data_IF_031067795560
#
_entry.id   IF_031067795560
#
_cell.length_a   1.000
_cell.length_b   1.000
_cell.length_c   1.000
_cell.angle_alpha   90.00
_cell.angle_beta   90.00
_cell.angle_gamma   90.00
#
_symmetry.space_group_name_H-M   'P 1'
#
loop_
_entity.id
_entity.type
_entity.pdbx_description
1 polymer ?
#
# COMPACT_ATOMS: atom_id res chain seq x y z
N UNK A 1 -14.44 20.48 -8.24
CA UNK A 1 -14.89 19.59 -9.45
C UNK A 1 -14.34 18.26 -8.60
N UNK A 2 -14.64 16.44 -9.41
CA UNK A 2 -14.37 15.72 -8.81
C UNK A 2 -12.93 15.80 -9.28
N UNK A 3 -12.24 14.82 -8.49
CA UNK A 3 -10.56 13.89 -8.67
C UNK A 3 -10.15 12.87 -8.64
N UNK A 4 -9.56 12.41 -9.20
CA UNK A 4 -9.67 10.47 -9.28
C UNK A 4 -8.24 10.25 -8.13
N UNK A 5 -7.59 11.08 -7.41
CA UNK A 5 -7.19 10.80 -6.54
C UNK A 5 -7.32 11.84 -5.69
N UNK A 6 -7.63 11.72 -3.97
CA UNK A 6 -7.46 13.09 -3.27
C UNK A 6 -6.20 14.24 -3.35
N UNK A 7 -5.17 13.82 -2.81
CA UNK A 7 -4.04 14.59 -3.13
C UNK A 7 -3.00 14.23 -3.56
N UNK A 8 -2.99 13.40 -4.55
CA UNK A 8 -1.56 13.20 -5.36
C UNK A 8 -1.06 13.67 -5.83
N UNK A 9 0.38 14.30 -5.82
CA UNK A 9 1.34 14.80 -6.17
C UNK A 9 1.57 14.36 -7.33
N UNK A 10 2.83 14.82 -8.49
CA UNK A 10 3.28 14.12 -9.21
C UNK A 10 4.77 13.40 -8.39
N UNK A 11 5.54 13.82 -7.92
CA UNK A 11 6.31 12.58 -6.96
C UNK A 11 5.96 11.48 -6.47
N UNK A 12 4.61 11.44 -5.71
CA UNK A 12 4.08 10.54 -4.70
C UNK A 12 3.60 9.54 -6.23
N UNK A 13 3.29 10.08 -7.00
CA UNK A 13 2.56 9.15 -7.84
C UNK A 13 3.69 8.49 -9.01
N UNK A 14 4.67 9.16 -9.29
CA UNK A 14 6.43 8.52 -9.90
C UNK A 14 6.53 7.41 -8.61
N UNK A 15 6.29 7.86 -7.98
CA UNK A 15 6.46 6.51 -6.50
C UNK A 15 5.71 5.98 -6.48
N UNK A 16 4.59 5.82 -6.31
CA UNK A 16 3.88 4.53 -6.22
C UNK A 16 3.42 3.76 -7.19
N UNK A 17 3.68 4.11 -8.50
CA UNK A 17 3.66 3.14 -9.83
C UNK A 17 5.29 2.75 -10.08
N UNK A 18 6.20 3.09 -9.62
CA UNK A 18 7.32 2.31 -9.47
C UNK A 18 7.62 1.81 -8.33
N UNK A 19 6.82 1.69 -7.32
CA UNK A 19 6.81 0.55 -6.06
C UNK A 19 5.89 -0.80 -6.69
N UNK A 20 4.74 -0.14 -6.81
CA UNK A 20 3.70 -1.44 -6.95
C UNK A 20 3.60 -1.45 -8.62
N UNK A 21 4.00 -1.00 -9.89
CA UNK A 21 4.55 -1.74 -10.85
C UNK A 21 5.68 -1.38 -11.50
N UNK A 22 6.93 -1.41 -10.97
CA UNK A 22 7.99 -1.30 -11.30
C UNK A 22 8.21 -2.78 -12.44
N UNK A 23 7.73 -3.69 -12.23
CA UNK A 23 8.12 -4.75 -12.47
C UNK A 23 7.56 -4.87 -14.38
N UNK A 24 7.22 -4.04 -14.34
CA UNK A 24 6.33 -3.74 -16.24
C UNK A 24 7.82 -2.88 -16.79
N UNK A 25 8.81 -2.16 -15.99
CA UNK A 25 9.51 -1.59 -16.52
C UNK A 25 11.02 -2.07 -16.40
N UNK A 26 10.85 -3.08 -15.28
CA UNK A 26 12.17 -3.42 -15.23
C UNK A 26 12.17 -5.06 -15.16
N UNK A 27 12.34 -6.03 -15.77
CA UNK A 27 12.67 -7.50 -16.11
C UNK A 27 13.88 -7.75 -14.47
N UNK A 28 13.27 -8.09 -13.52
CA UNK A 28 13.97 -8.79 -12.28
C UNK A 28 15.22 -9.84 -13.04
N UNK A 29 14.72 -10.27 -13.58
CA UNK A 29 15.21 -11.51 -14.19
C UNK A 29 16.34 -11.55 -15.13
N UNK A 30 16.10 -11.21 -16.14
CA UNK A 30 17.20 -10.46 -17.22
C UNK A 30 17.94 -9.14 -16.84
N UNK A 31 17.79 -8.07 -16.10
CA UNK A 31 17.92 -6.67 -15.84
C UNK A 31 17.64 -5.78 -17.16
N UNK A 32 16.75 -6.57 -17.79
CA UNK A 32 16.09 -5.50 -18.68
C UNK A 32 15.33 -4.14 -18.59
N UNK A 33 15.88 -3.07 -18.71
CA UNK A 33 14.84 -1.80 -18.26
C UNK A 33 13.77 -2.29 -19.90
N UNK A 34 12.90 -1.23 -19.55
CA UNK A 34 12.05 -0.79 -20.92
C UNK A 34 11.56 0.57 -20.29
N UNK A 35 11.85 1.55 -20.02
CA UNK A 35 11.19 2.48 -20.07
C UNK A 35 11.21 3.76 -20.94
N UNK A 36 11.35 3.21 -22.28
CA UNK A 36 10.63 3.66 -23.64
C UNK A 36 9.59 3.31 -23.87
N UNK A 37 9.07 2.53 -23.31
CA UNK A 37 7.57 2.17 -23.39
C UNK A 37 6.69 3.07 -23.73
N UNK A 38 5.45 2.94 -24.59
CA UNK A 38 4.50 3.53 -24.53
C UNK A 38 3.76 3.71 -22.71
N UNK A 39 3.65 2.69 -22.46
CA UNK A 39 2.75 2.87 -21.47
C UNK A 39 3.64 3.93 -20.14
N UNK A 40 5.39 3.77 -20.00
CA UNK A 40 5.73 4.58 -19.45
C UNK A 40 5.88 6.23 -19.73
N UNK A 41 6.03 6.58 -20.88
CA UNK A 41 5.18 7.75 -21.71
C UNK A 41 3.97 8.25 -21.03
N UNK A 42 2.89 7.12 -21.56
CA UNK A 42 1.86 7.92 -20.84
C UNK A 42 1.68 8.08 -19.29
N UNK A 43 2.63 7.26 -17.90
CA UNK A 43 2.63 7.32 -17.15
C UNK A 43 3.22 9.13 -16.86
N UNK A 44 4.38 9.06 -17.62
CA UNK A 44 4.94 10.42 -17.60
C UNK A 44 3.90 11.79 -17.65
N UNK A 45 3.20 11.27 -18.92
CA UNK A 45 2.01 12.69 -19.27
C UNK A 45 1.16 12.77 -18.25
N UNK A 46 0.92 11.77 -17.55
CA UNK A 46 -0.39 11.37 -16.47
C UNK A 46 0.16 12.51 -15.74
N UNK A 47 1.09 11.93 -14.86
CA UNK A 47 2.27 12.29 -13.90
C UNK A 47 2.32 14.37 -14.23
N UNK A 48 2.40 14.49 -15.60
CA UNK A 48 2.84 15.99 -15.35
C UNK A 48 1.26 16.92 -15.44
N UNK A 49 0.16 16.29 -15.47
CA UNK A 49 -0.82 16.74 -15.11
C UNK A 49 -1.62 16.95 -13.75
N UNK A 50 -0.60 16.16 -12.91
CA UNK A 50 -0.75 16.39 -11.46
C UNK A 50 0.25 17.72 -10.78
N UNK A 51 -0.36 18.25 -9.82
CA UNK A 51 0.50 18.90 -8.87
C UNK A 51 1.98 18.76 -8.89
N UNK A 52 2.90 19.31 -8.82
CA UNK A 52 4.43 19.41 -7.98
C UNK A 52 4.60 19.64 -6.84
N UNK A 53 4.20 20.27 -5.92
CA UNK A 53 3.42 20.64 -4.70
C UNK A 53 2.15 20.18 -3.93
N UNK A 54 2.04 19.63 -2.80
CA UNK A 54 0.91 19.46 -2.32
C UNK A 54 0.76 20.91 -1.73
N UNK A 55 -0.56 20.88 -2.62
CA UNK A 55 -0.86 22.51 -1.68
C UNK A 55 -1.89 22.57 -0.51
N UNK A 56 -1.49 21.93 0.07
CA UNK A 56 -2.17 21.60 1.75
C UNK A 56 -1.85 22.76 2.09
N UNK A 57 -3.17 23.37 2.29
CA UNK A 57 -2.22 24.73 2.85
C UNK A 57 -2.40 24.38 4.88
N UNK A 58 -1.31 24.69 5.31
CA UNK A 58 -1.01 24.59 6.74
C UNK A 58 -2.07 24.87 7.69
N UNK A 59 -3.21 25.12 7.09
CA UNK A 59 -4.40 25.27 7.76
C UNK A 59 -5.56 24.34 7.52
N UNK A 60 -5.59 23.46 6.49
CA UNK A 60 -6.97 22.71 5.95
C UNK A 60 -6.96 21.55 7.18
N UNK A 61 -8.06 21.16 7.62
CA UNK A 61 -8.67 20.48 8.42
C UNK A 61 -8.68 18.80 8.10
N UNK A 62 -8.34 18.19 9.51
CA UNK A 62 -8.13 16.97 8.39
C UNK A 62 -9.71 16.47 7.86
N UNK A 63 -10.60 17.08 8.22
CA UNK A 63 -12.22 16.61 8.15
C UNK A 63 -12.78 16.81 6.60
N UNK A 64 -11.85 18.06 5.81
CA UNK A 64 -11.42 18.55 4.71
C UNK A 64 -11.11 17.40 3.42
N UNK A 65 -10.09 16.51 3.42
CA UNK A 65 -10.08 15.09 2.96
C UNK A 65 -11.11 13.74 3.11
N UNK A 66 -11.22 13.38 4.64
CA UNK A 66 -12.08 12.93 4.83
C UNK A 66 -13.22 12.78 3.79
N UNK A 67 -14.19 14.43 3.77
CA UNK A 67 -15.25 14.61 3.25
C UNK A 67 -15.02 14.65 1.69
N UNK A 68 -13.97 14.68 1.24
CA UNK A 68 -13.62 14.50 -0.42
C UNK A 68 -13.97 12.97 -0.62
N UNK A 69 -14.10 11.96 -0.18
CA UNK A 69 -13.95 10.59 -0.03
C UNK A 69 -16.10 10.59 -0.20
N UNK A 70 -15.91 11.13 1.46
CA UNK A 70 -17.63 10.53 1.93
C UNK A 70 -18.93 11.49 0.60
N UNK A 71 -18.19 12.71 -0.09
CA UNK A 71 -18.85 13.80 -0.96
C UNK A 71 -18.99 12.80 -2.69
N UNK A 72 -18.19 11.91 -2.92
CA UNK A 72 -17.83 11.02 -3.76
C UNK A 72 -17.10 12.27 -4.88
N UNK A 73 -16.48 12.71 -4.12
CA UNK A 73 -15.48 13.85 -4.88
C UNK A 73 -14.18 13.56 -5.57
N UNK A 74 -13.71 12.37 -4.59
CA UNK A 74 -12.39 11.23 -5.14
C UNK A 74 -12.74 9.84 -5.39
N UNK A 75 -12.56 10.04 -6.18
CA UNK A 75 -12.46 8.16 -6.42
C UNK A 75 -12.06 6.92 -6.77
N UNK A 76 -10.62 7.35 -6.23
CA UNK A 76 -9.59 6.39 -5.80
C UNK A 76 -8.84 6.66 -4.72
N UNK A 77 -8.66 5.93 -3.52
CA UNK A 77 -8.72 5.92 -2.21
C UNK A 77 -7.07 5.00 -2.37
N UNK A 78 -5.89 5.07 -1.81
CA UNK A 78 -4.77 4.31 -1.86
C UNK A 78 -4.85 3.53 -0.09
N UNK A 79 -5.03 2.32 -0.53
CA UNK A 79 -5.40 1.60 0.68
C UNK A 79 -4.64 0.65 1.37
N UNK A 80 -3.78 0.87 2.40
CA UNK A 80 -2.71 0.45 2.64
C UNK A 80 -3.57 -0.77 3.89
N UNK A 81 -3.84 -1.78 3.99
CA UNK A 81 -4.18 -2.79 4.77
C UNK A 81 -3.16 -3.28 5.90
N UNK A 82 -3.02 -2.88 7.09
CA UNK A 82 -2.13 -3.67 7.86
C UNK A 82 -2.81 -4.59 8.50
N UNK A 83 -3.95 -4.31 9.16
CA UNK A 83 -4.70 -5.36 9.74
C UNK A 83 -6.46 -5.36 9.48
N UNK A 84 -7.21 -6.24 9.79
CA UNK A 84 -8.16 -6.18 9.55
C UNK A 84 -9.48 -4.67 10.67
N UNK A 85 -8.92 -4.80 11.60
CA UNK A 85 -9.27 -3.52 12.11
C UNK A 85 -8.74 -2.03 12.23
N UNK A 86 -7.78 -1.87 11.27
CA UNK A 86 -7.43 -0.64 10.50
C UNK A 86 -8.27 -0.88 8.87
N UNK A 87 -8.37 -1.76 8.62
CA UNK A 87 -9.06 -2.08 7.45
C UNK A 87 -10.98 -1.36 7.56
N UNK A 88 -11.62 -1.76 8.94
CA UNK A 88 -12.54 -1.12 9.36
C UNK A 88 -12.88 0.30 9.46
N UNK A 89 -11.05 0.89 9.98
CA UNK A 89 -11.27 2.36 10.68
C UNK A 89 -11.20 3.37 8.97
N UNK A 90 -10.15 2.99 7.93
CA UNK A 90 -10.19 3.43 6.68
C UNK A 90 -11.82 3.00 5.88
N UNK A 91 -12.17 2.01 5.92
CA UNK A 91 -13.23 1.75 5.12
C UNK A 91 -14.83 2.52 5.73
N UNK A 92 -15.16 1.91 6.77
CA UNK A 92 -16.30 2.31 7.74
C UNK A 92 -16.34 3.88 8.32
N UNK A 93 -15.09 4.04 9.21
CA UNK A 93 -15.04 5.08 9.39
C UNK A 93 -14.03 6.33 8.47
N UNK A 94 -13.31 7.01 7.48
CA UNK A 94 -12.40 7.59 6.82
C UNK A 94 -13.42 8.23 5.72
N UNK A 95 -13.61 6.72 4.96
CA UNK A 95 -14.36 6.76 3.86
C UNK A 95 -16.29 6.87 3.96
N UNK A 96 -16.20 6.04 5.27
CA UNK A 96 -17.69 6.03 5.19
C UNK A 96 -18.57 5.24 4.28
N UNK A 97 -18.39 4.66 4.07
CA UNK A 97 -19.34 3.75 2.61
C UNK A 97 -19.07 2.41 1.91
N UNK A 98 -19.77 1.98 1.57
CA UNK A 98 -19.19 0.65 0.88
C UNK A 98 -17.98 0.90 -0.46
N UNK A 99 -16.43 -0.01 -0.34
CA UNK A 99 -15.73 0.58 -1.54
C UNK A 99 -15.39 -0.75 -2.14
N UNK A 100 -15.26 -0.53 -2.94
CA UNK A 100 -14.68 -1.81 -4.28
C UNK A 100 -13.11 -1.70 -4.03
N UNK A 101 -12.51 -2.92 -3.94
CA UNK A 101 -11.16 -2.89 -4.32
C UNK A 101 -10.91 -3.75 -5.61
N UNK A 102 -10.09 -2.30 -6.20
CA UNK A 102 -9.78 -2.52 -7.53
C UNK A 102 -8.26 -2.52 -7.79
N UNK A 103 -7.69 -2.84 -6.80
CA UNK A 103 -5.99 -3.29 -7.00
C UNK A 103 -5.13 -1.97 -7.36
N UNK A 104 -3.84 -2.53 -7.81
CA UNK A 104 -3.13 -1.13 -8.15
C UNK A 104 -2.87 -1.35 -9.25
N UNK A 105 -3.12 -0.12 -10.90
CA UNK A 105 -3.37 -0.63 -12.57
C UNK A 105 -1.75 -0.96 -12.72
N UNK A 106 -1.91 -2.61 -13.36
CA UNK A 106 -0.80 -2.92 -13.92
C UNK A 106 -1.27 -3.76 -15.35
N UNK A 107 -0.16 -3.92 -16.38
CA UNK A 107 -0.35 -4.09 -17.38
C UNK A 107 -1.09 -5.79 -17.67
N UNK A 108 -1.18 -6.24 -16.81
CA UNK A 108 -1.96 -7.83 -16.66
C UNK A 108 -3.21 -7.33 -16.20
N UNK A 109 -3.74 -6.41 -15.35
CA UNK A 109 -4.70 -6.41 -15.25
C UNK A 109 -4.98 -6.65 -13.07
N UNK A 110 -3.82 -7.72 -12.65
CA UNK A 110 -3.76 -8.25 -11.67
C UNK A 110 -3.72 -7.10 -10.42
N UNK A 111 -3.93 -5.76 -10.09
CA UNK A 111 -3.46 -4.73 -9.02
C UNK A 111 -3.18 -5.27 -8.06
N UNK A 112 -2.90 -6.16 -7.83
CA UNK A 112 -2.79 -6.27 -5.77
C UNK A 112 -1.54 -6.66 -5.81
N UNK A 113 -0.77 -5.84 -4.60
CA UNK A 113 0.49 -6.00 -3.85
C UNK A 113 0.44 -5.84 -3.13
N UNK A 114 1.66 -6.90 -2.31
CA UNK A 114 1.94 -6.70 -1.15
C UNK A 114 3.16 -5.63 -1.11
N UNK A 115 2.60 -4.64 0.11
CA UNK A 115 3.75 -4.26 1.01
C UNK A 115 4.55 -4.72 1.37
N UNK A 116 5.70 -4.37 1.11
CA UNK A 116 6.78 -5.60 2.13
C UNK A 116 6.66 -5.32 3.64
N UNK A 117 6.60 -5.92 4.81
CA UNK A 117 6.11 -5.15 6.15
C UNK A 117 7.62 -4.72 6.69
N UNK A 118 7.03 -4.22 7.66
CA UNK A 118 7.99 -3.73 8.11
C UNK A 118 8.80 -4.63 9.42
N UNK A 119 8.63 -5.65 9.41
CA UNK A 119 9.35 -7.01 9.84
C UNK A 119 10.00 -7.44 9.26
N UNK A 120 11.26 -7.45 9.12
CA UNK A 120 12.21 -8.73 8.15
C UNK A 120 13.02 -9.70 9.29
N UNK A 121 13.65 -10.86 9.61
CA UNK A 121 14.10 -11.24 9.86
C UNK A 121 14.99 -12.53 8.88
N UNK A 122 16.30 -12.22 9.17
CA UNK A 122 17.27 -12.69 8.73
C UNK A 122 18.19 -13.69 9.25
N UNK A 123 18.57 -14.58 9.20
CA UNK A 123 19.89 -15.19 9.92
C UNK A 123 21.15 -15.37 9.07
N UNK A 124 22.19 -14.78 9.94
CA UNK A 124 23.36 -14.78 8.90
C UNK A 124 24.32 -16.24 9.33
N UNK A 125 24.45 -16.03 7.85
CA UNK A 125 24.87 -17.45 6.93
C UNK A 125 26.39 -17.34 7.98
N UNK A 126 27.23 -16.77 8.66
CA UNK A 126 27.85 -16.66 9.29
C UNK A 126 27.82 -16.97 11.29
N UNK A 127 26.81 -17.15 11.60
CA UNK A 127 26.44 -17.61 13.13
C UNK A 127 26.55 -18.86 12.78
N UNK A 128 27.23 -18.90 14.25
CA UNK A 128 27.96 -20.31 15.11
C UNK A 128 27.13 -21.30 15.84
N UNK A 129 25.83 -20.46 16.04
CA UNK A 129 24.58 -21.21 16.80
C UNK A 129 23.87 -21.26 15.42
N UNK A 130 23.55 -21.74 14.28
CA UNK A 130 22.62 -21.06 13.48
C UNK A 130 21.16 -22.20 13.85
N UNK A 131 20.87 -23.15 14.33
CA UNK A 131 19.93 -23.60 15.06
C UNK A 131 19.24 -22.99 16.14
N UNK A 132 19.86 -22.68 16.67
CA UNK A 132 19.14 -21.38 18.38
C UNK A 132 18.63 -20.37 17.37
N UNK A 133 19.72 -19.44 16.65
CA UNK A 133 19.02 -18.38 15.55
C UNK A 133 17.62 -18.76 14.75
N UNK A 134 17.75 -20.18 14.13
CA UNK A 134 16.40 -20.62 13.20
C UNK A 134 15.10 -20.42 14.59
N UNK A 135 15.62 -21.23 15.66
CA UNK A 135 14.34 -21.59 16.95
C UNK A 135 13.95 -20.26 17.48
N UNK A 136 14.76 -19.02 17.30
CA UNK A 136 14.57 -17.89 18.01
C UNK A 136 13.49 -17.61 17.03
N UNK A 137 13.85 -17.17 15.73
CA UNK A 137 13.14 -16.67 14.35
C UNK A 137 11.73 -17.70 13.98
N UNK A 138 11.87 -18.81 14.17
CA UNK A 138 10.28 -19.48 13.78
C UNK A 138 9.20 -19.36 14.95
N UNK A 139 9.71 -18.29 15.95
CA UNK A 139 8.79 -18.56 17.51
C UNK A 139 7.64 -17.08 17.00
N UNK A 140 7.84 -16.38 15.97
CA UNK A 140 7.45 -15.69 15.30
C UNK A 140 6.38 -16.03 13.85
N UNK A 141 6.38 -17.67 13.69
CA UNK A 141 5.76 -18.19 12.59
C UNK A 141 4.54 -18.98 13.41
N UNK A 142 5.12 -19.32 14.89
CA UNK A 142 4.06 -20.62 15.60
C UNK A 142 2.12 -19.76 15.86
N UNK A 143 1.47 -20.66 15.70
CA UNK A 143 0.34 -20.34 15.91
C UNK A 143 -0.15 -19.08 17.24
N UNK A 144 0.55 -19.46 18.12
CA UNK A 144 0.67 -18.87 19.35
C UNK A 144 0.85 -17.59 19.01
N UNK A 145 1.92 -17.15 18.28
CA UNK A 145 2.04 -15.92 18.17
C UNK A 145 1.50 -14.79 17.24
N UNK A 146 1.46 -15.94 16.14
CA UNK A 146 0.24 -15.32 15.05
C UNK A 146 -0.93 -15.10 14.77
N UNK A 147 -1.79 -15.32 16.42
CA UNK A 147 -2.87 -14.90 16.52
C UNK A 147 -3.33 -14.25 17.67
N UNK A 148 -1.89 -14.28 18.55
CA UNK A 148 -1.68 -13.15 19.41
C UNK A 148 -2.06 -11.00 19.59
N UNK A 149 -2.22 -10.67 20.24
CA UNK A 149 -2.58 -9.41 20.59
C UNK A 149 -1.50 -8.49 20.19
N UNK A 150 -0.22 -8.85 20.31
CA UNK A 150 1.32 -8.83 20.43
C UNK A 150 1.41 -8.39 18.24
N UNK A 151 0.78 -8.88 17.50
CA UNK A 151 1.14 -9.34 16.54
C UNK A 151 0.31 -8.10 15.08
N UNK A 152 0.33 -6.74 15.67
CA UNK A 152 -0.53 -6.09 14.74
C UNK A 152 -0.39 -5.84 13.34
N UNK A 153 0.14 -6.23 12.54
CA UNK A 153 0.29 -6.65 11.34
C UNK A 153 -0.48 -8.21 10.79
N UNK A 154 -0.83 -7.94 9.59
CA UNK A 154 -1.70 -9.39 9.01
C UNK A 154 -1.13 -10.88 9.41
N UNK A 155 -1.53 -11.70 10.13
CA UNK A 155 -1.20 -13.20 10.31
C UNK A 155 -0.62 -13.56 8.91
N UNK A 156 0.93 -14.43 9.00
CA UNK A 156 1.31 -15.13 7.24
C UNK A 156 0.37 -16.34 7.49
N UNK A 157 0.28 -16.87 8.95
CA UNK A 157 -0.79 -18.01 9.09
C UNK A 157 -1.98 -18.01 8.75
N UNK A 158 -1.97 -18.80 7.32
CA UNK A 158 -3.51 -18.80 6.72
C UNK A 158 -4.61 -19.15 7.67
N UNK A 159 -4.23 -19.83 8.96
CA UNK A 159 -5.27 -20.49 9.80
C UNK A 159 -5.52 -19.32 11.33
N UNK A 160 -4.00 -18.15 11.50
CA UNK A 160 -4.03 -17.40 12.19
C UNK A 160 -5.36 -15.86 11.39
N UNK A 161 -5.14 -15.75 10.32
CA UNK A 161 -5.21 -15.11 9.67
C UNK A 161 -7.21 -15.14 9.15
N UNK A 162 -8.11 -16.62 9.27
CA UNK A 162 -9.25 -16.75 9.15
C UNK A 162 -9.42 -16.63 10.32
N UNK A 163 -8.80 -17.10 11.92
CA UNK A 163 -9.54 -16.64 13.46
C UNK A 163 -9.32 -15.04 12.99
N UNK A 164 -8.74 -14.48 12.68
CA UNK A 164 -8.96 -12.92 13.04
C UNK A 164 -9.64 -12.49 12.02
N UNK A 165 -10.18 -12.81 10.86
CA UNK A 165 -11.01 -12.40 10.11
C UNK A 165 -12.52 -12.60 10.52
N UNK A 166 -12.64 -14.13 11.60
CA UNK A 166 -13.59 -14.20 12.05
C UNK A 166 -14.24 -12.87 12.71
N UNK A 167 -13.01 -12.87 13.66
CA UNK A 167 -13.08 -11.64 15.08
C UNK A 167 -13.51 -10.62 14.28
N UNK A 168 -13.06 -9.95 12.91
CA UNK A 168 -13.66 -8.83 12.82
C UNK A 168 -15.70 -8.53 12.43
N UNK A 169 -15.86 -9.65 12.73
CA UNK A 169 -17.51 -9.36 12.21
C UNK A 169 -17.89 -9.41 14.05
N UNK A 170 -17.29 -9.69 14.59
CA UNK A 170 -17.43 -9.68 16.43
C UNK A 170 -17.83 -7.99 17.12
N UNK A 171 -18.52 -7.70 17.82
CA UNK A 171 -18.33 -6.43 18.71
C UNK A 171 -17.02 -6.71 19.62
N UNK A 172 -16.42 -5.70 19.39
CA UNK A 172 -14.82 -5.96 20.19
C UNK A 172 -14.91 -5.69 21.81
N UNK A 173 -13.88 -6.51 22.18
CA UNK A 173 -14.09 -7.13 23.95
C UNK A 173 -12.63 -6.18 24.45
N UNK A 174 -12.45 -6.83 25.48
CA UNK A 174 -11.02 -6.81 26.65
C UNK A 174 -11.11 -7.64 27.43
N UNK A 175 -10.64 -8.93 28.03
CA UNK A 175 -10.77 -9.42 28.81
C UNK A 175 -10.02 -8.88 29.88
N UNK A 176 -10.84 -8.61 31.57
CA UNK A 176 -10.94 -8.32 33.06
C UNK A 176 -9.74 -9.35 33.36
N UNK A 177 -9.15 -8.64 34.41
CA UNK A 177 -8.07 -9.65 35.41
C UNK A 177 -8.74 -10.74 35.71
N UNK A 178 -10.39 -10.85 35.87
CA UNK A 178 -11.17 -11.87 36.11
C UNK A 178 -11.06 -13.17 35.09
N UNK A 179 -11.26 -12.62 33.85
CA UNK A 179 -11.39 -13.21 32.84
C UNK A 179 -12.70 -12.89 32.04
N UNK A 180 -13.44 -12.08 32.55
CA UNK A 180 -14.46 -11.59 31.77
C UNK A 180 -14.37 -11.04 30.92
N UNK A 181 -15.51 -10.90 29.69
CA UNK A 181 -15.37 -9.67 28.65
C UNK A 181 -15.83 -9.07 28.74
N UNK A 182 -15.46 -7.54 28.91
CA UNK A 182 -15.93 -6.03 28.50
C UNK A 182 -16.00 -5.43 26.94
N UNK A 183 -17.11 -5.68 26.78
CA UNK A 183 -17.99 -5.12 25.43
C UNK A 183 -17.46 -3.46 25.04
N UNK A 184 -17.02 -3.29 23.95
CA UNK A 184 -16.93 -1.69 23.71
C UNK A 184 -17.22 -1.24 22.34
N UNK A 185 -17.23 -0.21 21.77
CA UNK A 185 -17.31 0.29 20.77
C UNK A 185 -16.28 0.76 19.70
N UNK A 186 -15.96 0.33 18.57
CA UNK A 186 -14.69 1.45 18.01
C UNK A 186 -16.13 2.47 17.50
N UNK A 187 -15.06 3.55 17.52
CA UNK A 187 -15.82 4.76 17.40
C UNK A 187 -14.52 5.47 16.23
N UNK A 188 -15.17 6.18 15.45
CA UNK A 188 -14.69 7.68 14.29
C UNK A 188 -15.06 9.02 14.37
N UNK A 189 -14.51 10.15 14.63
CA UNK A 189 -15.21 11.34 14.50
C UNK A 189 -14.85 11.84 13.18
N UNK A 190 -16.22 12.48 13.16
CA UNK A 190 -16.83 12.87 11.70
C UNK A 190 -17.13 14.07 11.41
N UNK A 191 -16.61 15.40 11.32
CA UNK A 191 -16.72 16.88 11.76
C UNK A 191 -17.19 17.09 12.83
N UNK A 192 -16.66 16.52 14.03
CA UNK A 192 -16.91 16.88 15.49
C UNK A 192 -18.07 16.14 16.09
N UNK A 193 -18.98 14.91 15.13
CA UNK A 193 -19.47 14.04 15.76
C UNK A 193 -18.90 12.54 15.87
N UNK A 194 -18.74 11.94 16.89
CA UNK A 194 -18.47 10.52 17.13
C UNK A 194 -19.31 9.87 16.39
N UNK A 195 -19.08 9.12 15.49
CA UNK A 195 -20.04 7.58 14.81
C UNK A 195 -19.28 6.28 15.57
N UNK A 196 -20.35 5.46 15.55
CA UNK A 196 -20.12 4.05 15.91
C UNK A 196 -19.57 3.05 14.83
N UNK A 197 -18.60 2.43 14.45
CA UNK A 197 -18.27 1.30 13.30
C UNK A 197 -18.68 0.19 13.70
N UNK A 198 -19.75 -0.13 13.34
CA UNK A 198 -20.23 -1.55 13.26
C UNK A 198 -19.32 -2.31 12.79
N UNK A 199 -19.26 -3.44 13.51
CA UNK A 199 -18.10 -4.39 13.38
C UNK A 199 -18.44 -5.26 12.24
N UNK A 200 -17.40 -6.06 11.04
CA UNK A 200 -18.11 -5.96 9.56
C UNK A 200 -18.49 -7.18 9.05
N UNK A 201 -19.69 -7.16 8.37
CA UNK A 201 -20.08 -8.14 7.91
C UNK A 201 -19.83 -9.38 7.22
N UNK A 202 -19.88 -10.32 7.68
CA UNK A 202 -18.93 -11.84 6.86
C UNK A 202 -19.37 -11.55 5.34
N UNK A 203 -19.88 -11.17 4.62
CA UNK A 203 -19.77 -10.31 3.09
C UNK A 203 -18.62 -9.63 2.95
N UNK A 204 -18.62 -8.57 3.75
CA UNK A 204 -17.71 -7.82 4.00
C UNK A 204 -16.33 -7.94 4.25
N UNK A 205 -16.15 -9.22 5.14
CA UNK A 205 -15.49 -9.65 5.52
C UNK A 205 -14.64 -11.18 4.35
N UNK A 206 -15.95 -11.70 3.73
CA UNK A 206 -15.33 -12.81 3.11
C UNK A 206 -14.70 -11.36 1.50
N UNK A 207 -15.27 -10.63 1.08
CA UNK A 207 -14.46 -9.71 -0.06
C UNK A 207 -13.16 -9.34 -0.06
N UNK A 208 -13.24 -8.79 1.73
CA UNK A 208 -11.81 -8.10 1.88
C UNK A 208 -10.95 -9.55 1.53
N UNK A 209 -11.09 -10.76 2.32
CA UNK A 209 -10.59 -11.89 1.72
C UNK A 209 -10.19 -12.41 0.78
N UNK A 210 -10.97 -12.20 -0.47
CA UNK A 210 -10.85 -12.48 -1.55
C UNK A 210 -10.11 -11.71 -2.25
N UNK A 211 -9.75 -10.37 -1.87
CA UNK A 211 -9.12 -9.46 -2.92
C UNK A 211 -7.44 -9.59 -1.69
N UNK A 212 -7.44 -10.11 -0.85
CA UNK A 212 -5.84 -10.33 0.15
C UNK A 212 -5.60 -11.47 -0.73
N UNK A 213 -6.23 -12.36 -1.43
CA UNK A 213 -5.93 -13.49 -2.01
C UNK A 213 -5.59 -13.38 -3.22
N UNK A 214 -5.74 -12.53 -4.28
CA UNK A 214 -5.57 -12.03 -5.12
C UNK A 214 -3.96 -11.75 -5.40
N UNK A 215 -3.40 -11.34 -4.14
CA UNK A 215 -1.97 -10.64 -3.57
C UNK A 215 -0.93 -12.01 -4.58
N UNK A 216 0.05 -11.40 -5.87
CA UNK A 216 0.38 -12.17 -6.05
C UNK A 216 1.70 -11.56 -6.32
N UNK A 217 2.27 -10.51 -6.02
CA UNK A 217 3.45 -10.09 -6.29
C UNK A 217 3.37 -8.71 -5.14
N UNK A 218 5.20 -8.78 -4.63
CA UNK A 218 5.31 -7.65 -3.79
C UNK A 218 5.81 -6.22 -4.40
N UNK A 219 5.62 -5.53 -3.34
CA UNK A 219 6.20 -4.20 -3.42
C UNK A 219 7.86 -3.96 -4.20
N UNK A 220 8.05 -3.41 -5.62
CA UNK A 220 9.65 -3.37 -5.83
C UNK A 220 10.00 -1.98 -5.34
N UNK A 221 10.97 -1.68 -4.77
CA UNK A 221 11.08 -0.50 -3.80
C UNK A 221 12.66 -0.21 -4.75
N UNK A 222 13.15 0.59 -5.00
CA UNK A 222 14.51 0.84 -5.74
C UNK A 222 14.50 2.23 -6.00
N UNK A 223 15.25 3.38 -4.75
CA UNK A 223 15.26 4.59 -4.66
C UNK A 223 15.86 5.17 -5.78
N UNK A 224 16.96 4.79 -6.15
CA UNK A 224 18.18 5.30 -6.87
C UNK A 224 17.21 5.24 -8.56
N UNK A 225 16.40 4.30 -9.19
CA UNK A 225 16.05 3.90 -10.02
C UNK A 225 14.62 5.13 -10.13
N UNK A 226 13.71 5.28 -8.96
CA UNK A 226 12.97 6.44 -8.73
C UNK A 226 13.25 7.88 -9.01
N UNK A 227 15.03 7.86 -8.23
CA UNK A 227 15.75 9.27 -8.37
C UNK A 227 15.77 9.43 -10.13
N UNK A 228 16.55 8.57 -10.22
CA UNK A 228 16.69 8.97 -11.74
C UNK A 228 15.44 9.21 -12.89
N UNK A 229 14.44 8.81 -12.76
CA UNK A 229 13.05 9.31 -13.27
C UNK A 229 12.60 10.57 -12.87
N UNK A 230 12.88 10.63 -11.12
CA UNK A 230 11.79 12.27 -11.18
C UNK A 230 13.45 13.22 -11.91
N UNK A 231 14.57 13.13 -11.75
CA UNK A 231 15.55 14.20 -11.96
C UNK A 231 15.43 14.06 -13.47
N UNK A 232 15.29 13.18 -14.21
CA UNK A 232 15.07 13.76 -15.86
C UNK A 232 13.72 14.02 -16.19
N UNK A 233 12.60 13.53 -15.64
CA UNK A 233 11.18 14.04 -16.05
C UNK A 233 11.28 15.37 -15.76
N UNK A 234 12.04 16.42 -14.84
CA UNK A 234 11.76 17.34 -14.82
C UNK A 234 11.98 18.74 -15.76
N UNK A 235 13.05 18.23 -17.04
CA UNK A 235 12.94 18.46 -18.09
C UNK A 235 11.59 18.86 -19.03
N UNK A 236 10.76 17.37 -18.97
CA UNK A 236 9.97 17.09 -19.83
C UNK A 236 8.64 18.07 -18.75
N UNK A 237 8.14 17.90 -17.57
CA UNK A 237 7.55 18.33 -16.52
C UNK A 237 7.49 20.20 -16.98
N UNK A 238 8.68 20.99 -17.17
CA UNK A 238 8.89 22.12 -17.43
C UNK A 238 9.02 22.78 -18.81
N UNK A 239 8.72 21.36 -19.75
CA UNK A 239 8.32 22.23 -21.30
C UNK A 239 9.71 22.16 -22.21
N UNK A 240 10.88 21.65 -21.58
CA UNK A 240 12.24 22.03 -22.01
C UNK A 240 12.46 20.58 -23.17
N UNK A 241 12.13 19.19 -22.68
CA UNK A 241 11.99 18.41 -23.73
C UNK A 241 10.58 17.64 -23.77
N UNK A 242 10.72 16.91 -24.78
CA UNK A 242 9.68 16.17 -25.33
C UNK A 242 9.84 14.79 -24.37
N UNK A 243 8.91 14.48 -23.99
CA UNK A 243 8.39 12.58 -23.45
C UNK A 243 9.18 12.23 -23.72
N UNK A 244 9.70 11.71 -24.95
CA UNK A 244 10.59 10.81 -26.06
C UNK A 244 12.12 10.80 -25.64
N UNK A 245 12.29 12.24 -25.68
CA UNK A 245 14.03 12.01 -25.53
C UNK A 245 13.56 11.95 -23.96
N UNK A 246 13.19 12.33 -23.02
CA UNK A 246 13.50 12.16 -21.71
C UNK A 246 13.52 11.00 -21.20
N UNK A 247 12.34 9.90 -21.89
CA UNK A 247 12.41 8.44 -21.54
C UNK A 247 13.38 7.48 -22.11
N UNK A 248 14.08 8.26 -22.62
CA UNK A 248 15.96 7.82 -23.54
C UNK A 248 16.63 7.99 -22.97
N UNK A 249 16.79 9.04 -21.82
CA UNK A 249 17.73 9.08 -21.11
C UNK A 249 17.48 8.34 -19.64
N UNK A 250 16.35 8.11 -19.21
CA UNK A 250 16.03 7.31 -18.44
C UNK A 250 16.03 6.08 -18.91
N UNK A 251 15.67 5.78 -19.89
CA UNK A 251 15.87 3.77 -20.12
C UNK A 251 17.31 4.08 -20.10
N UNK A 252 18.46 4.69 -20.54
CA UNK A 252 20.00 4.46 -20.78
C UNK A 252 20.64 4.45 -19.15
N UNK A 253 19.91 5.37 -18.91
CA UNK A 253 20.53 5.47 -17.21
C UNK A 253 20.06 4.38 -16.38
N UNK A 254 18.68 3.90 -16.51
CA UNK A 254 18.04 3.05 -15.29
C UNK A 254 19.39 2.08 -15.92
N UNK A 255 19.43 1.52 -17.21
CA UNK A 255 19.76 0.13 -17.67
C UNK A 255 21.03 0.12 -17.45
N UNK A 256 22.22 1.32 -17.00
CA UNK A 256 23.00 1.09 -16.58
C UNK A 256 23.76 0.92 -14.79
N UNK A 257 22.82 1.25 -14.08
CA UNK A 257 22.57 1.46 -12.94
C UNK A 257 21.76 -0.16 -12.38
N UNK A 258 21.13 -0.95 -13.25
CA UNK A 258 20.63 -2.09 -13.13
C UNK A 258 21.88 -3.22 -13.39
N UNK A 259 22.61 -2.70 -14.86
CA UNK A 259 23.96 -3.49 -15.01
C UNK A 259 24.93 -3.79 -14.23
N UNK A 260 24.78 -2.46 -13.45
CA UNK A 260 26.16 -2.34 -12.50
C UNK A 260 25.76 -2.78 -10.84
N UNK A 261 24.45 -3.07 -10.81
CA UNK A 261 23.66 -3.19 -9.25
C UNK A 261 23.53 -4.90 -9.35
N UNK A 262 23.42 -5.79 -10.51
CA UNK A 262 23.29 -6.95 -10.32
C UNK A 262 23.74 -8.18 -10.02
#
# INVERSE_FOLDING_TARGET
>A
GATVFGSMIRDSYIHYMMSYGGEDFIDVDTGKCNFNSQSFMDMLEYAKTLPREDSRDDGVDYDYYENQYRENRTLLYDLNISNLKDCMYQIKGYMGEEVSFVGFPTSDSNGSVLSAGNVFFALSAKSENMEGAWQFARQFLTPEYQTSEELYNMPVLKSAFLDKAQEATQRPYWTDENGNREYYDDTWTVNGETVILEPFTQEEVDRICQFIYTVDRTAYYNEEIINIIKEEAEAFFADQKSVQEVVDIIQSRAQIYVDENR
#
